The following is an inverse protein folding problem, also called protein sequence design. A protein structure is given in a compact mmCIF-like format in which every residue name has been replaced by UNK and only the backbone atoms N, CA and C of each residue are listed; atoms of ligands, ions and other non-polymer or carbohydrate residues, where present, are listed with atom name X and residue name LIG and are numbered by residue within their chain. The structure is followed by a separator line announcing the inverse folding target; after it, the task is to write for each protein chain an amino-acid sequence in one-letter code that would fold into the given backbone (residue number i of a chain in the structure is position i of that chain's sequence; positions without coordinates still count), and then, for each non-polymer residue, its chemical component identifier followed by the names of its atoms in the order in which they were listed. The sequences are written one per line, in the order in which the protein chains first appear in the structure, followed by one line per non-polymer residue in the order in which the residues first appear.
data_IF_623633468446
#
_entry.id   IF_623633468446
#
_cell.length_a   1.000
_cell.length_b   1.000
_cell.length_c   1.000
_cell.angle_alpha   90.00
_cell.angle_beta   90.00
_cell.angle_gamma   90.00
#
_symmetry.space_group_name_H-M   'P 1'
#
loop_
_entity.id
_entity.type
_entity.pdbx_description
1 polymer ?
#
# COMPACT_ATOMS: atom_id res chain seq x y z
N UNK A 1 12.29 -20.43 -27.33
CA UNK A 1 13.18 -20.11 -25.81
C UNK A 1 11.96 -18.47 -25.32
N UNK A 2 11.58 -17.55 -26.26
CA UNK A 2 10.62 -16.37 -26.22
C UNK A 2 9.38 -16.57 -25.53
N UNK A 3 8.12 -18.05 -26.45
CA UNK A 3 7.25 -18.30 -25.85
C UNK A 3 7.28 -19.01 -24.44
N UNK A 4 8.40 -19.65 -23.97
CA UNK A 4 8.14 -19.99 -22.63
C UNK A 4 8.37 -19.29 -21.45
N UNK A 5 9.07 -17.86 -21.72
CA UNK A 5 9.33 -17.00 -21.15
C UNK A 5 8.13 -16.49 -21.05
N UNK A 6 7.55 -15.85 -21.67
CA UNK A 6 5.90 -15.36 -22.30
C UNK A 6 4.72 -15.80 -21.76
N UNK A 7 4.75 -17.11 -21.79
CA UNK A 7 3.70 -18.33 -20.73
C UNK A 7 4.19 -18.11 -19.41
N UNK A 8 5.67 -18.02 -18.84
CA UNK A 8 5.57 -18.18 -17.29
C UNK A 8 5.18 -16.11 -17.30
N UNK A 9 5.39 -15.16 -17.60
CA UNK A 9 4.83 -13.98 -17.91
C UNK A 9 3.59 -14.00 -17.58
N UNK A 10 2.97 -14.68 -17.98
CA UNK A 10 1.42 -14.66 -18.04
C UNK A 10 0.89 -15.70 -17.00
N UNK A 11 1.65 -16.61 -16.71
CA UNK A 11 0.88 -17.27 -15.66
C UNK A 11 1.19 -16.82 -14.05
N UNK A 12 3.00 -15.78 -14.25
CA UNK A 12 2.76 -14.66 -13.06
C UNK A 12 1.89 -13.77 -12.85
N UNK A 13 1.27 -13.59 -13.87
CA UNK A 13 0.22 -12.45 -14.20
C UNK A 13 -1.04 -12.39 -14.15
N UNK A 14 -1.69 -14.29 -14.11
CA UNK A 14 -3.06 -14.77 -13.75
C UNK A 14 -3.09 -15.21 -12.69
N UNK A 15 -2.12 -15.10 -11.68
CA UNK A 15 -2.05 -15.23 -10.12
C UNK A 15 -1.96 -14.72 -9.44
N UNK A 16 -1.79 -13.13 -9.85
CA UNK A 16 -1.68 -11.55 -9.28
C UNK A 16 -3.12 -10.73 -9.05
N UNK A 17 -3.57 -10.35 -8.38
CA UNK A 17 -4.59 -9.69 -8.07
C UNK A 17 -3.80 -8.46 -8.51
N UNK A 18 -4.47 -7.58 -8.77
CA UNK A 18 -3.99 -5.89 -8.75
C UNK A 18 -4.47 -5.27 -8.22
N UNK A 19 -3.75 -5.16 -7.10
CA UNK A 19 -4.71 -4.19 -5.42
C UNK A 19 -4.03 -2.81 -6.29
N UNK A 20 -4.75 -1.86 -6.36
CA UNK A 20 -4.46 -0.81 -6.59
C UNK A 20 -4.78 0.33 -5.41
N UNK A 21 -3.05 0.12 -4.54
CA UNK A 21 -2.95 0.76 -3.74
C UNK A 21 -3.13 2.63 -3.29
N UNK A 22 -3.94 2.87 -3.67
CA UNK A 22 -4.20 4.87 -3.64
C UNK A 22 -3.45 5.11 -2.16
N UNK A 23 -2.44 5.77 -2.20
CA UNK A 23 -2.01 6.82 -1.05
C UNK A 23 -2.94 8.03 -0.67
N UNK A 24 -3.73 7.75 0.62
CA UNK A 24 -4.83 8.83 0.69
C UNK A 24 -4.13 9.53 1.39
N UNK A 25 -4.04 10.71 0.47
CA UNK A 25 -3.85 12.61 1.10
C UNK A 25 -2.89 12.42 2.22
N UNK A 26 -1.03 11.84 1.99
CA UNK A 26 -0.53 13.07 2.61
C UNK A 26 -0.58 14.34 1.67
N UNK A 27 -0.28 15.43 2.27
CA UNK A 27 -0.95 16.62 1.92
C UNK A 27 0.24 17.32 0.61
N UNK A 28 0.77 16.49 0.03
CA UNK A 28 1.40 16.29 -1.64
C UNK A 28 0.83 15.54 -2.48
N UNK A 29 0.00 14.68 -2.68
CA UNK A 29 -0.72 13.78 -3.54
C UNK A 29 -0.02 12.69 -4.50
N UNK A 30 1.07 11.90 -3.70
CA UNK A 30 1.63 10.94 -4.19
C UNK A 30 0.88 9.49 -4.12
N UNK A 31 0.48 9.37 -5.42
CA UNK A 31 -0.32 7.95 -5.58
C UNK A 31 1.18 6.99 -5.90
N UNK A 32 0.80 5.87 -5.23
CA UNK A 32 1.89 4.57 -5.17
C UNK A 32 1.07 3.23 -5.52
N UNK A 33 1.21 2.77 -6.92
CA UNK A 33 0.33 1.87 -7.40
C UNK A 33 1.39 0.48 -7.16
N UNK A 34 0.72 -0.77 -6.31
CA UNK A 34 1.93 -1.87 -6.21
C UNK A 34 0.79 -2.99 -6.48
N UNK A 35 1.54 -4.17 -7.09
CA UNK A 35 0.67 -5.68 -7.34
C UNK A 35 1.64 -6.36 -6.71
N UNK A 36 0.58 -7.31 -6.07
CA UNK A 36 1.02 -8.49 -5.15
C UNK A 36 -0.19 -9.72 -5.66
N UNK A 37 0.54 -10.79 -5.04
CA UNK A 37 -0.54 -11.78 -5.73
C UNK A 37 -1.54 -12.04 -4.16
N UNK A 38 -2.82 -12.54 -4.72
CA UNK A 38 -3.90 -12.50 -3.80
C UNK A 38 -3.78 -13.10 -2.19
N UNK A 39 -2.89 -13.93 -2.83
CA UNK A 39 -2.44 -15.12 -1.47
C UNK A 39 -1.07 -14.38 -0.98
N UNK A 40 -0.50 -13.40 -0.98
CA UNK A 40 0.61 -12.65 -0.38
C UNK A 40 0.27 -11.83 0.85
N UNK A 41 0.38 -11.96 1.77
CA UNK A 41 0.46 -11.19 3.04
C UNK A 41 0.42 -9.67 2.68
N UNK A 42 -0.01 -9.00 3.29
CA UNK A 42 -0.05 -7.29 3.04
C UNK A 42 1.41 -6.79 3.39
N UNK A 43 1.93 -7.69 4.64
CA UNK A 43 3.35 -6.76 5.75
C UNK A 43 4.14 -6.85 4.65
N UNK A 44 4.30 -7.44 3.43
CA UNK A 44 5.21 -7.04 2.14
C UNK A 44 5.30 -5.74 1.27
N UNK A 45 4.09 -5.49 1.06
CA UNK A 45 3.46 -4.36 0.72
C UNK A 45 3.80 -3.17 1.43
N UNK A 46 2.96 -3.13 2.87
CA UNK A 46 3.65 -2.20 3.70
C UNK A 46 4.20 -1.56 4.18
N UNK A 47 5.73 -2.96 4.14
CA UNK A 47 7.39 -2.74 4.51
C UNK A 47 7.91 -1.56 3.34
N UNK A 48 7.07 -2.31 1.84
CA UNK A 48 7.93 -1.59 0.68
C UNK A 48 7.00 0.05 0.68
N UNK A 49 5.82 0.27 1.15
CA UNK A 49 5.56 1.37 1.49
C UNK A 49 6.55 2.43 2.44
N UNK A 50 6.62 2.24 3.37
CA UNK A 50 6.82 2.96 4.41
C UNK A 50 8.13 2.79 4.12
N UNK A 51 9.27 1.69 3.43
CA UNK A 51 10.28 2.34 3.19
C UNK A 51 11.06 3.14 2.16
N UNK A 52 9.67 2.85 1.25
CA UNK A 52 9.55 4.46 -0.32
C UNK A 52 9.53 5.98 0.61
N UNK A 53 8.67 5.83 1.52
CA UNK A 53 8.41 7.20 2.45
C UNK A 53 9.38 7.51 3.15
N UNK A 54 10.22 6.40 3.57
CA UNK A 54 11.13 6.73 5.30
C UNK A 54 10.37 6.95 6.39
N UNK A 55 9.55 6.46 6.55
CA UNK A 55 8.63 6.23 7.70
C UNK A 55 8.30 5.22 8.57
N UNK A 56 8.38 4.87 9.55
CA UNK A 56 8.13 4.05 10.15
C UNK A 56 6.39 3.05 10.27
N UNK A 57 7.02 1.90 9.72
CA UNK A 57 5.43 1.32 9.82
C UNK A 57 4.59 1.10 10.92
N UNK A 58 5.45 1.52 12.32
CA UNK A 58 4.35 2.01 13.15
C UNK A 58 3.69 2.97 13.55
N UNK A 59 4.30 4.05 12.84
CA UNK A 59 3.47 5.00 12.23
C UNK A 59 2.68 5.48 11.55
N UNK A 60 2.35 4.62 11.01
CA UNK A 60 1.19 4.57 9.56
C UNK A 60 0.33 3.00 9.64
N UNK A 61 -1.20 3.49 9.60
CA UNK A 61 -1.96 2.66 10.16
C UNK A 61 -2.59 2.81 8.31
N UNK A 62 -2.78 1.55 7.93
CA UNK A 62 -3.22 0.45 6.69
C UNK A 62 -4.92 0.47 6.99
N UNK A 63 -5.29 0.89 5.79
CA UNK A 63 -6.95 1.19 6.14
C UNK A 63 -7.67 0.71 4.92
N UNK A 64 -8.36 -0.85 4.66
CA UNK A 64 -8.98 -0.82 3.59
C UNK A 64 -11.00 -0.76 3.91
N UNK A 65 -11.46 -0.30 3.02
CA UNK A 65 -13.20 -0.31 3.65
C UNK A 65 -13.13 0.42 4.96
N UNK A 66 -12.62 1.53 5.45
CA UNK A 66 -12.34 2.11 6.58
C UNK A 66 -11.65 1.15 8.11
N UNK A 67 -11.52 -0.16 7.75
CA UNK A 67 -10.91 -1.39 8.73
C UNK A 67 -9.84 -1.32 8.26
N UNK A 68 -8.71 -0.88 10.01
CA UNK A 68 -7.48 -1.18 9.63
C UNK A 68 -7.29 -2.97 9.52
N UNK A 69 -5.83 -2.86 8.69
CA UNK A 69 -5.47 -3.76 7.93
C UNK A 69 -4.30 -3.93 8.81
N UNK A 70 -4.29 -5.60 9.29
CA UNK A 70 -3.09 -6.08 9.16
C UNK A 70 -2.30 -6.89 8.70
N UNK A 71 -0.62 -6.96 8.85
CA UNK A 71 0.78 -7.36 7.71
C UNK A 71 0.23 -8.93 7.37
N UNK A 72 -0.28 -9.49 8.57
CA UNK A 72 -0.67 -11.15 8.26
C UNK A 72 -1.42 -11.30 7.75
N UNK A 73 -2.51 -10.94 7.19
CA UNK A 73 -3.97 -10.76 6.44
C UNK A 73 -3.45 -11.04 4.99
N UNK A 74 -4.35 -11.23 3.77
CA UNK A 74 -3.80 -11.36 2.37
C UNK A 74 -5.04 -10.76 1.93
N UNK A 75 -5.01 -10.31 0.75
CA UNK A 75 -6.10 -10.05 0.14
C UNK A 75 -7.57 -10.61 -0.18
N UNK A 76 -6.87 -12.01 -0.35
CA UNK A 76 -8.20 -13.05 -0.68
C UNK A 76 -9.02 -13.07 0.72
N UNK A 77 -8.33 -12.80 1.60
CA UNK A 77 -9.01 -12.81 3.02
C UNK A 77 -10.14 -11.91 3.25
N UNK A 78 -9.68 -10.71 2.54
CA UNK A 78 -10.30 -9.67 2.83
C UNK A 78 -11.21 -9.27 1.64
N UNK A 79 -11.58 -10.00 0.96
CA UNK A 79 -11.88 -10.79 -0.64
C UNK A 79 -11.99 -8.79 -1.17
N UNK A 80 -10.92 -8.48 -1.55
CA UNK A 80 -10.34 -7.49 -1.90
C UNK A 80 -10.28 -7.89 -3.64
N UNK A 81 -10.49 -6.96 -4.45
CA UNK A 81 -10.99 -6.71 -5.78
C UNK A 81 -9.72 -6.12 -6.92
N UNK A 82 -9.74 -6.03 -8.08
CA UNK A 82 -9.04 -5.54 -8.98
C UNK A 82 -9.67 -3.67 -8.69
N UNK A 83 -8.53 -2.77 -8.87
CA UNK A 83 -8.87 -1.76 -8.59
C UNK A 83 -9.04 -1.06 -6.88
N UNK A 84 -8.97 -1.70 -5.89
CA UNK A 84 -9.76 -1.48 -4.89
C UNK A 84 -8.54 -0.70 -3.71
N UNK A 85 -8.67 -0.35 -3.20
CA UNK A 85 -7.96 0.76 -2.57
C UNK A 85 -7.81 1.01 -1.37
N UNK A 86 -6.53 0.85 -0.70
CA UNK A 86 -6.02 1.38 0.59
C UNK A 86 -5.11 2.22 1.01
N UNK A 87 -6.17 2.47 1.98
CA UNK A 87 -5.61 4.33 2.77
C UNK A 87 -4.52 4.55 3.77
N UNK A 88 -3.30 4.76 3.66
CA UNK A 88 -2.21 4.84 4.52
C UNK A 88 -2.50 6.22 5.58
N UNK A 89 -3.07 6.34 6.30
CA UNK A 89 -2.33 7.38 7.39
C UNK A 89 -1.67 7.45 8.23
N UNK A 90 -0.74 8.25 7.94
CA UNK A 90 0.09 8.66 8.85
C UNK A 90 -0.44 9.22 10.54
N UNK A 91 -0.08 8.06 11.58
CA UNK A 91 -0.30 8.87 13.18
C UNK A 91 0.36 10.10 13.16
N UNK A 92 -0.90 11.16 13.24
CA UNK A 92 -0.48 12.61 12.84
C UNK A 92 0.41 12.62 14.71
N UNK A 93 1.39 12.71 14.68
CA UNK A 93 2.53 13.42 15.90
C UNK A 93 2.26 14.86 15.10
N UNK A 94 1.39 15.55 15.24
CA UNK A 94 2.10 17.29 15.37
C UNK A 94 3.39 17.64 15.78
N UNK A 95 4.15 18.93 15.35
CA UNK A 95 3.44 19.82 14.22
C UNK A 95 4.60 20.34 13.59
N UNK A 96 3.49 21.35 12.83
CA UNK A 96 4.78 21.99 11.74
C UNK A 96 5.25 23.11 12.76
N UNK A 97 6.54 23.23 13.04
CA UNK A 97 6.79 24.71 13.74
C UNK A 97 6.23 26.07 12.69
N UNK A 98 5.23 26.18 12.51
CA UNK A 98 5.14 27.51 11.92
C UNK A 98 4.86 28.29 12.99
N UNK A 99 6.66 28.68 13.29
CA UNK A 99 6.81 30.09 13.67
C UNK A 99 5.98 31.18 13.09
N UNK A 100 5.02 31.57 13.71
CA UNK A 100 4.49 33.18 13.84
C UNK A 100 5.02 33.63 14.96
N UNK A 101 6.11 34.34 14.19
CA UNK A 101 6.65 35.32 15.18
C UNK A 101 6.43 36.51 14.40
N UNK A 102 5.13 36.34 15.84
CA UNK A 102 4.10 37.66 16.06
C UNK A 102 5.20 38.73 16.98
N UNK A 103 6.06 39.75 16.21
CA UNK A 103 6.57 40.84 17.21
C UNK A 103 7.88 40.93 16.84
#
# INVERSE_FOLDING_TARGET
MINSEIEKKLKIEQGLAFLALEKVKGQDGNEVFFRIKRSTQLKKLMNAYCDRQSVDLNSIAFLFDGRRLRGEQTPDELEMEDGDEIHAMLHQTGGSLINYSSA
#
